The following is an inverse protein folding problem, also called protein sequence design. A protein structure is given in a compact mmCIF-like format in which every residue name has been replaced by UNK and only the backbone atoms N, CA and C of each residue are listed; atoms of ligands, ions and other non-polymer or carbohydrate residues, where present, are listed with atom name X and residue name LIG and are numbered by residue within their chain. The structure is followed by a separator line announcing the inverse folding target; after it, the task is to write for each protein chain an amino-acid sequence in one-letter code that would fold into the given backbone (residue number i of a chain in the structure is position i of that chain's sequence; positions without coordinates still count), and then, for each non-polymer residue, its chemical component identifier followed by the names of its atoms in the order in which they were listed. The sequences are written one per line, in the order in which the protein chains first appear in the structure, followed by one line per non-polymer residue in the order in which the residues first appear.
data_IF_050673669914
#
_entry.id   IF_050673669914
#
_cell.length_a   1.000
_cell.length_b   1.000
_cell.length_c   1.000
_cell.angle_alpha   90.00
_cell.angle_beta   90.00
_cell.angle_gamma   90.00
#
_symmetry.space_group_name_H-M   'P 1'
#
loop_
_entity.id
_entity.type
_entity.pdbx_description
1 polymer ?
#
# COMPACT_ATOMS: atom_id res chain seq x y z
N UNK A 1 12.03 -2.30 3.53
CA UNK A 1 10.35 -1.69 3.78
C UNK A 1 10.29 -0.54 2.51
N UNK A 2 11.23 -0.75 1.39
CA UNK A 2 10.76 0.51 -0.12
C UNK A 2 9.66 0.12 -0.14
N UNK A 3 9.05 -1.45 0.00
CA UNK A 3 7.88 -1.75 -0.98
C UNK A 3 6.50 -1.10 -0.82
N UNK A 4 6.88 -1.01 0.75
CA UNK A 4 5.51 -0.27 1.39
C UNK A 4 5.52 1.06 1.11
N UNK A 5 6.81 1.47 0.97
CA UNK A 5 6.89 3.47 1.35
C UNK A 5 6.44 3.60 -0.34
N UNK A 6 6.89 2.94 -1.60
CA UNK A 6 6.33 2.89 -2.75
C UNK A 6 4.99 2.45 -2.74
N UNK A 7 4.09 1.79 -2.50
CA UNK A 7 3.20 1.38 -2.49
C UNK A 7 2.38 2.83 -1.75
N UNK A 8 2.46 2.97 -0.78
CA UNK A 8 2.10 4.41 0.41
C UNK A 8 1.81 5.31 -0.24
N UNK A 9 3.43 6.01 -1.44
CA UNK A 9 3.51 6.57 -2.32
C UNK A 9 2.15 6.62 -3.50
N UNK A 10 1.88 5.77 -3.77
CA UNK A 10 1.04 5.99 -4.85
C UNK A 10 -0.77 5.63 -5.00
N UNK A 11 -1.11 6.61 -5.81
CA UNK A 11 -2.36 6.53 -5.42
C UNK A 11 -3.50 5.42 -5.44
N UNK A 12 -2.60 4.33 -6.70
CA UNK A 12 -3.58 2.99 -6.81
C UNK A 12 -3.95 2.13 -5.56
N UNK A 13 -3.47 2.33 -4.24
CA UNK A 13 -3.58 1.52 -2.92
C UNK A 13 -5.09 1.98 -2.81
N UNK A 14 -5.47 3.41 -2.96
CA UNK A 14 -6.86 3.91 -2.78
C UNK A 14 -8.22 3.15 -3.30
N UNK A 15 -7.79 2.90 -4.46
CA UNK A 15 -8.63 1.74 -5.50
C UNK A 15 -8.27 0.35 -5.20
N UNK A 16 -7.74 0.12 -4.27
CA UNK A 16 -7.47 -1.72 -4.00
C UNK A 16 -7.96 -2.13 -2.66
N UNK A 17 -9.41 -2.21 -2.22
CA UNK A 17 -9.71 -2.65 -1.03
C UNK A 17 -8.60 -3.46 -0.60
N UNK A 18 -8.19 -4.46 -0.79
CA UNK A 18 -7.18 -5.53 -0.06
C UNK A 18 -5.62 -4.47 0.28
N UNK A 19 -4.99 -3.56 -0.48
CA UNK A 19 -4.49 -2.40 0.03
C UNK A 19 -4.66 -1.49 1.42
N UNK A 20 -6.05 -0.93 1.39
CA UNK A 20 -6.94 -0.69 2.11
C UNK A 20 -7.02 -1.54 3.12
N UNK A 21 -7.30 -2.58 3.34
CA UNK A 21 -7.54 -3.35 4.75
C UNK A 21 -5.98 -3.71 5.21
N UNK A 22 -5.11 -3.66 4.20
CA UNK A 22 -3.45 -4.33 4.50
C UNK A 22 -2.93 -3.04 5.49
N UNK A 23 -2.93 -2.17 5.31
CA UNK A 23 -2.84 -0.67 6.12
C UNK A 23 -3.35 -0.70 7.18
N UNK A 24 -4.49 -0.87 7.18
CA UNK A 24 -5.63 -0.81 8.44
C UNK A 24 -5.31 -2.15 9.50
N UNK A 25 -4.77 -3.36 8.78
CA UNK A 25 -4.44 -4.27 10.07
C UNK A 25 -3.35 -4.03 10.13
N UNK A 26 -2.32 -3.34 9.47
CA UNK A 26 -1.39 -2.99 10.22
C UNK A 26 -1.28 -2.19 12.25
N UNK A 27 -2.07 -1.41 11.93
CA UNK A 27 -2.60 -0.35 12.77
C UNK A 27 -3.77 0.17 13.09
N UNK A 28 -4.97 -0.53 13.27
CA UNK A 28 -6.30 -0.21 12.95
C UNK A 28 -6.65 1.41 13.40
N UNK A 29 -5.78 1.14 14.80
CA UNK A 29 -5.88 2.82 15.62
C UNK A 29 -5.12 4.00 15.20
N UNK A 30 -4.15 3.97 14.79
CA UNK A 30 -3.32 4.65 13.84
C UNK A 30 -3.73 5.26 12.62
N UNK A 31 -4.10 4.23 11.84
CA UNK A 31 -4.88 4.29 10.51
C UNK A 31 -6.32 5.38 10.57
N UNK A 32 -6.94 5.19 11.36
CA UNK A 32 -7.92 6.19 11.97
C UNK A 32 -7.14 7.56 12.31
N UNK A 33 -6.32 7.55 12.98
CA UNK A 33 -5.96 8.50 13.80
C UNK A 33 -5.19 9.56 12.67
N UNK A 34 -4.33 8.85 12.35
CA UNK A 34 -3.57 9.43 10.58
C UNK A 34 -4.95 9.92 9.17
N UNK A 35 -5.93 9.65 9.47
CA UNK A 35 -7.44 9.87 8.76
C UNK A 35 -6.53 9.33 7.49
N UNK A 36 -6.45 7.79 7.68
CA UNK A 36 -6.27 6.65 6.14
C UNK A 36 -5.27 7.26 5.43
N UNK A 37 -4.09 7.49 6.08
CA UNK A 37 -2.95 8.01 5.57
C UNK A 37 -2.03 7.49 5.14
N UNK A 38 -2.00 6.36 4.38
CA UNK A 38 -0.07 5.33 4.28
C UNK A 38 0.62 5.74 4.56
N UNK A 39 1.18 6.80 4.16
CA UNK A 39 2.36 7.27 4.55
C UNK A 39 2.59 7.95 5.81
N UNK A 40 1.52 8.66 6.68
CA UNK A 40 1.89 8.92 7.86
C UNK A 40 1.65 7.89 8.76
N UNK A 41 0.62 6.87 8.76
CA UNK A 41 0.70 5.39 8.97
C UNK A 41 2.49 5.07 9.00
N UNK A 42 3.03 4.94 8.28
CA UNK A 42 4.50 4.40 7.96
C UNK A 42 5.29 4.97 8.89
N UNK A 43 5.24 6.52 8.68
CA UNK A 43 6.07 7.45 9.36
C UNK A 43 6.01 7.58 10.89
N UNK A 44 4.91 7.47 11.31
CA UNK A 44 4.27 7.42 12.94
C UNK A 44 4.39 5.89 13.18
N UNK A 45 4.59 4.82 12.58
CA UNK A 45 5.22 3.10 13.44
C UNK A 45 5.87 3.55 13.78
N UNK A 46 6.08 3.41 14.71
CA UNK A 46 7.33 2.80 16.00
C UNK A 46 8.15 1.95 15.07
N UNK A 47 9.78 1.64 15.15
CA UNK A 47 10.54 0.66 14.50
C UNK A 47 10.34 -0.80 15.21
N UNK A 48 9.82 -1.17 16.42
CA UNK A 48 9.58 -2.34 16.77
C UNK A 48 8.48 -2.43 16.22
N UNK A 49 7.09 -2.40 16.00
CA UNK A 49 6.31 -2.24 15.07
C UNK A 49 6.25 -2.92 13.98
N UNK A 50 7.34 -2.04 12.92
CA UNK A 50 7.49 -2.48 11.74
C UNK A 50 8.76 -4.00 11.88
N UNK A 51 9.38 -3.82 13.03
CA UNK A 51 9.86 -4.99 13.43
C UNK A 51 9.28 -6.25 13.32
N UNK A 52 8.10 -5.62 14.13
CA UNK A 52 6.75 -7.62 14.71
C UNK A 52 6.29 -7.48 13.46
N UNK A 53 5.55 -6.86 12.58
CA UNK A 53 4.85 -6.79 11.44
C UNK A 53 5.79 -7.74 10.05
N UNK A 54 7.21 -7.29 10.43
CA UNK A 54 8.33 -7.59 9.61
C UNK A 54 9.04 -9.49 10.12
N UNK A 55 7.78 -9.57 11.07
CA UNK A 55 8.28 -11.09 11.84
C UNK A 55 6.91 -11.73 11.29
N UNK A 56 6.45 -11.13 11.09
CA UNK A 56 4.97 -11.28 10.63
C UNK A 56 4.57 -12.32 9.13
N UNK A 57 4.35 -13.59 8.96
CA UNK A 57 4.85 -14.36 8.11
C UNK A 57 3.36 -14.22 6.85
N UNK A 58 2.49 -13.97 7.59
CA UNK A 58 0.74 -14.01 7.12
C UNK A 58 0.74 -12.46 6.46
N UNK A 59 0.76 -11.34 7.56
CA UNK A 59 1.24 -9.62 6.72
C UNK A 59 2.21 -9.70 6.07
N UNK A 60 3.45 -10.42 6.35
CA UNK A 60 4.02 -10.50 4.87
C UNK A 60 3.70 -11.20 3.43
N UNK A 61 2.77 -11.97 3.20
CA UNK A 61 2.66 -12.34 2.44
C UNK A 61 1.32 -11.74 1.50
N UNK A 62 0.63 -11.44 2.33
CA UNK A 62 -0.36 -10.52 1.98
C UNK A 62 0.58 -9.23 1.69
N UNK A 63 1.28 -8.90 2.12
CA UNK A 63 1.88 -7.43 1.49
C UNK A 63 2.90 -7.98 0.57
N UNK A 64 3.44 -8.88 0.00
CA UNK A 64 4.33 -9.07 -1.10
C UNK A 64 2.93 -9.51 -2.25
N UNK A 65 1.63 -9.83 -2.06
CA UNK A 65 0.74 -10.45 -2.86
C UNK A 65 -0.08 -9.35 -3.58
N UNK A 66 0.05 -8.31 -3.03
CA UNK A 66 -0.89 -6.62 -3.48
C UNK A 66 0.50 -6.35 -3.79
N UNK A 67 1.65 -6.15 -3.19
CA UNK A 67 2.91 -5.62 -4.40
C UNK A 67 2.88 -5.82 -5.50
N UNK A 68 2.91 -7.42 -5.92
CA UNK A 68 2.75 -8.03 -7.25
C UNK A 68 1.73 -7.64 -7.86
N UNK A 69 0.71 -7.63 -7.56
CA UNK A 69 -0.65 -6.95 -8.37
C UNK A 69 -0.48 -5.19 -8.50
N UNK A 70 0.14 -4.57 -7.90
CA UNK A 70 0.54 -3.14 -7.84
C UNK A 70 1.57 -3.08 -8.85
N UNK A 71 3.00 -4.09 -9.09
CA UNK A 71 3.80 -4.40 -10.20
C UNK A 71 3.09 -4.69 -11.50
N UNK A 72 2.14 -5.56 -11.34
CA UNK A 72 1.58 -6.22 -12.44
C UNK A 72 0.41 -4.71 -13.33
N UNK A 73 -0.33 -4.43 -12.57
CA UNK A 73 -0.89 -2.86 -12.46
C UNK A 73 -0.28 -1.95 -13.47
N UNK A 74 1.36 -1.50 -12.71
CA UNK A 74 2.50 -0.60 -13.23
C UNK A 74 3.05 -0.82 -14.54
N UNK A 75 3.02 -1.83 -14.62
CA UNK A 75 3.70 -2.94 -15.54
C UNK A 75 3.11 -3.17 -17.49
N UNK A 76 1.79 -2.65 -16.76
CA UNK A 76 0.27 -2.82 -18.42
C UNK A 76 0.86 -1.42 -18.90
N UNK A 77 1.28 -1.73 -19.77
CA UNK A 77 1.53 -0.25 -20.54
C UNK A 77 0.35 0.42 -21.11
N UNK A 78 0.03 2.07 -21.00
CA UNK A 78 -1.15 2.45 -21.05
C UNK A 78 -1.28 1.96 -22.51
N UNK A 79 -2.79 1.87 -22.84
CA UNK A 79 -3.25 1.69 -23.90
C UNK A 79 -3.18 2.68 -25.19
N UNK A 80 -2.08 3.09 -25.90
CA UNK A 80 -2.01 3.50 -26.99
C UNK A 80 -3.28 3.94 -27.94
N UNK A 81 -4.68 3.28 -27.87
CA UNK A 81 -5.37 3.20 -28.42
C UNK A 81 -6.29 3.85 -28.03
N UNK A 82 -6.35 4.66 -26.66
CA UNK A 82 -7.61 5.54 -25.70
C UNK A 82 -7.07 6.59 -26.06
N UNK A 83 -7.65 7.48 -27.07
CA UNK A 83 -7.20 9.04 -27.11
C UNK A 83 -7.46 9.52 -25.37
N UNK A 84 -6.67 10.24 -24.76
CA UNK A 84 -6.10 10.89 -23.84
C UNK A 84 -7.38 12.19 -24.07
N UNK A 85 -8.31 11.75 -23.39
CA UNK A 85 -9.44 12.83 -22.73
C UNK A 85 -9.03 13.39 -22.07
N UNK A 86 -7.66 14.70 -22.08
CA UNK A 86 -7.56 15.83 -21.95
C UNK A 86 -9.23 17.31 -21.04
N UNK A 87 -9.52 16.89 -20.12
CA UNK A 87 -10.92 17.85 -19.30
C UNK A 87 -9.85 19.15 -19.00
#
# INVERSE_FOLDING_TARGET
MEKLSELARNIWWSWNNEAIELFKDLDSALWKEVGQNPVLLLERMSYAKLEALSNDKVILKRMNNIYSKFRLYMDVEPDKKRPSVAY
#
